data_IF_787061218901
#
_entry.id   IF_787061218901
#
_cell.length_a   1.000
_cell.length_b   1.000
_cell.length_c   1.000
_cell.angle_alpha   90.00
_cell.angle_beta   90.00
_cell.angle_gamma   90.00
#
_symmetry.space_group_name_H-M   'P 1'
#
loop_
_entity.id
_entity.type
_entity.pdbx_description
1 polymer ?
#
# COMPACT_ATOMS: atom_id res chain seq x y z
N UNK A 1 -3.29 -12.86 5.18
CA UNK A 1 -4.09 -11.38 5.52
C UNK A 1 -4.76 -11.27 4.19
N UNK A 2 -5.80 -10.80 4.24
CA UNK A 2 -6.63 -11.09 2.87
C UNK A 2 -6.54 -9.67 2.21
N UNK A 3 -5.91 -8.30 2.81
CA UNK A 3 -5.84 -7.02 2.03
C UNK A 3 -5.27 -7.26 0.83
N UNK A 4 -3.72 -7.68 0.65
CA UNK A 4 -3.40 -7.87 -0.02
C UNK A 4 -4.48 -8.65 -1.56
N UNK A 5 -5.09 -9.50 -1.44
CA UNK A 5 -6.23 -10.16 -2.08
C UNK A 5 -7.18 -9.31 -3.03
N UNK A 6 -7.97 -8.67 -1.89
CA UNK A 6 -9.27 -7.41 -1.97
C UNK A 6 -8.92 -6.31 -2.33
N UNK A 7 -7.62 -5.81 -2.23
CA UNK A 7 -7.51 -4.64 -2.30
C UNK A 7 -6.60 -3.81 -3.48
N UNK A 8 -5.32 -4.21 -2.92
CA UNK A 8 -3.55 -4.12 -4.10
C UNK A 8 -4.10 -5.11 -4.87
N UNK A 9 -4.37 -6.16 -5.06
CA UNK A 9 -4.56 -7.16 -6.12
C UNK A 9 -4.79 -6.24 -7.50
N UNK A 10 -6.52 -6.17 -7.01
CA UNK A 10 -7.36 -5.30 -7.97
C UNK A 10 -6.41 -4.12 -8.59
N UNK A 11 -5.74 -3.52 -7.69
CA UNK A 11 -5.57 -2.11 -8.12
C UNK A 11 -4.03 -2.25 -9.03
N UNK A 12 -3.43 -3.19 -8.62
CA UNK A 12 -2.02 -3.78 -9.64
C UNK A 12 -2.59 -3.97 -11.22
N UNK A 13 -3.39 -5.21 -11.05
CA UNK A 13 -4.45 -5.46 -12.45
C UNK A 13 -4.67 -4.27 -13.02
N UNK A 14 -5.60 -3.10 -12.61
CA UNK A 14 -6.30 -1.99 -13.23
C UNK A 14 -5.08 -1.10 -13.76
N UNK A 15 -3.95 -0.81 -12.64
CA UNK A 15 -3.21 0.46 -12.49
C UNK A 15 -1.37 0.04 -13.03
N UNK A 16 -1.33 -1.14 -12.49
CA UNK A 16 0.18 -1.48 -12.65
C UNK A 16 1.07 -1.74 -13.45
N UNK A 17 2.45 -1.78 -13.65
CA UNK A 17 3.10 -1.97 -14.94
C UNK A 17 2.89 -4.21 -15.08
N UNK A 18 3.38 -4.10 -16.09
CA UNK A 18 3.16 -5.33 -16.49
C UNK A 18 4.38 -6.03 -15.67
N UNK A 19 5.56 -5.77 -15.28
CA UNK A 19 6.86 -5.64 -14.15
C UNK A 19 6.28 -5.80 -12.38
N UNK A 20 5.48 -4.67 -12.54
CA UNK A 20 4.71 -4.61 -11.09
C UNK A 20 3.86 -5.93 -10.97
N UNK A 21 2.86 -5.98 -11.81
CA UNK A 21 2.26 -7.19 -11.70
C UNK A 21 2.92 -8.63 -11.97
N UNK A 22 3.62 -8.61 -12.47
CA UNK A 22 4.64 -9.72 -12.45
C UNK A 22 5.10 -10.09 -10.91
N UNK A 23 5.88 -9.08 -10.10
CA UNK A 23 6.58 -9.03 -9.15
C UNK A 23 4.95 -9.84 -8.05
N UNK A 24 4.65 -8.93 -8.16
CA UNK A 24 3.64 -8.81 -6.84
C UNK A 24 1.91 -9.72 -6.82
N UNK A 25 1.50 -9.71 -7.97
CA UNK A 25 0.49 -10.58 -7.98
C UNK A 25 0.63 -11.84 -7.52
N UNK A 26 1.69 -12.76 -8.17
CA UNK A 26 1.59 -14.40 -7.67
C UNK A 26 1.92 -14.23 -5.91
N UNK A 27 2.62 -13.37 -5.37
CA UNK A 27 2.71 -13.46 -4.08
C UNK A 27 1.50 -12.97 -3.07
N UNK A 28 0.76 -12.04 -3.72
CA UNK A 28 -0.52 -11.75 -3.15
C UNK A 28 -1.43 -12.76 -2.93
N UNK A 29 -1.32 -13.31 -4.39
CA UNK A 29 -2.02 -14.68 -4.11
C UNK A 29 -1.84 -15.95 -3.87
N UNK A 30 -0.60 -16.19 -3.54
CA UNK A 30 -0.57 -17.63 -2.97
C UNK A 30 0.12 -16.62 -1.58
N UNK A 31 -0.56 -15.55 -1.05
CA UNK A 31 -0.44 -15.23 0.85
C UNK A 31 1.14 -15.44 1.33
N UNK A 32 1.90 -15.18 0.23
CA UNK A 32 3.03 -15.35 0.78
C UNK A 32 3.64 -14.07 0.88
N UNK A 33 3.30 -12.69 0.65
CA UNK A 33 3.96 -11.92 1.27
C UNK A 33 2.80 -10.86 2.04
N UNK A 34 2.68 -10.82 3.03
CA UNK A 34 1.61 -9.83 3.43
C UNK A 34 1.33 -8.51 4.25
N UNK A 35 0.17 -8.36 3.45
CA UNK A 35 0.55 -6.48 3.32
C UNK A 35 -0.36 -5.87 4.40
N UNK A 36 -0.59 -4.72 4.65
CA UNK A 36 -1.30 -3.80 5.58
C UNK A 36 -1.27 -2.53 4.84
N UNK A 37 -2.45 -1.84 5.18
CA UNK A 37 -3.63 -0.67 4.32
C UNK A 37 -3.07 0.04 5.07
N UNK A 38 -2.50 1.11 4.30
CA UNK A 38 -1.42 2.76 5.15
C UNK A 38 -2.20 4.20 4.57
N UNK A 39 -3.63 3.86 4.61
CA UNK A 39 -4.40 5.23 3.93
C UNK A 39 -4.84 6.11 5.08
N UNK A 40 -5.58 5.59 6.02
CA UNK A 40 -5.88 6.70 7.41
C UNK A 40 -4.61 7.40 7.55
N UNK A 41 -4.75 8.63 8.49
CA UNK A 41 -3.83 9.53 8.71
C UNK A 41 -4.48 9.65 10.25
N UNK A 42 -3.93 10.88 11.09
CA UNK A 42 -4.68 10.83 12.72
C UNK A 42 -5.69 12.21 12.47
N UNK A 43 -4.74 12.81 11.14
CA UNK A 43 -6.32 14.20 10.76
C UNK A 43 -7.05 13.28 9.74
N UNK A 44 -6.72 12.92 8.87
CA UNK A 44 -7.70 12.26 7.91
C UNK A 44 -8.44 10.71 7.60
N UNK A 45 -9.45 10.31 7.78
CA UNK A 45 -10.07 9.22 8.05
C UNK A 45 -10.70 9.08 6.47
N UNK A 46 -12.13 8.95 6.58
CA UNK A 46 -13.14 9.28 5.60
C UNK A 46 -12.51 10.22 3.82
N UNK A 47 -11.86 11.49 4.58
CA UNK A 47 -11.30 12.47 3.49
C UNK A 47 -10.19 11.88 3.05
N UNK A 48 -9.93 11.32 2.32
CA UNK A 48 -8.83 10.85 2.00
C UNK A 48 -7.91 11.85 0.85
N UNK A 49 -8.96 13.40 0.63
CA UNK A 49 -8.16 13.88 -0.35
C UNK A 49 -7.50 15.13 0.50
N UNK A 50 -8.35 14.83 1.84
CA UNK A 50 -6.79 15.69 2.66
C UNK A 50 -5.90 15.11 3.61
N UNK A 51 -5.31 13.81 2.74
CA UNK A 51 -3.87 13.52 3.42
C UNK A 51 -2.83 14.29 3.16
N UNK A 52 -1.84 14.50 4.35
CA UNK A 52 -0.72 15.51 4.28
C UNK A 52 0.16 14.21 4.46
N UNK A 53 0.80 13.56 3.59
CA UNK A 53 1.85 12.33 3.60
C UNK A 53 2.16 12.79 2.47
N UNK A 54 3.54 12.81 2.12
CA UNK A 54 3.80 13.22 1.06
C UNK A 54 4.92 12.46 0.35
N UNK A 55 4.97 12.48 -0.81
CA UNK A 55 6.14 11.55 -1.89
C UNK A 55 6.75 12.47 -2.16
N UNK A 56 7.98 12.85 -2.14
CA UNK A 56 8.73 13.73 -2.92
C UNK A 56 9.92 12.57 -4.21
N UNK A 57 10.03 12.96 -5.51
CA UNK A 57 10.71 12.56 -6.36
C UNK A 57 12.19 12.58 -5.67
N UNK A 58 13.37 11.64 -5.60
CA UNK A 58 14.37 11.74 -5.24
C UNK A 58 15.51 10.86 -6.10
N UNK A 59 16.34 11.20 -6.65
CA UNK A 59 17.30 10.24 -7.17
C UNK A 59 17.31 8.65 -6.88
N UNK A 60 16.89 7.70 -7.38
CA UNK A 60 16.80 6.57 -6.92
C UNK A 60 15.37 6.08 -6.92
N UNK A 61 14.51 6.74 -6.50
CA UNK A 61 13.33 6.49 -5.83
C UNK A 61 11.77 7.76 -5.57
N UNK A 62 11.35 7.77 -4.29
CA UNK A 62 10.79 8.08 -3.81
C UNK A 62 11.53 8.72 -2.22
N UNK A 63 11.05 9.41 -1.49
CA UNK A 63 11.28 9.93 0.11
C UNK A 63 9.30 10.07 0.12
N UNK A 64 9.06 9.44 1.50
CA UNK A 64 7.70 9.32 1.80
C UNK A 64 7.90 9.93 3.14
N UNK A 65 7.48 10.93 3.69
CA UNK A 65 7.06 11.08 4.87
C UNK A 65 5.56 11.74 5.55
N UNK A 66 4.93 11.38 6.72
CA UNK A 66 3.99 11.26 7.08
C UNK A 66 3.64 10.45 8.30
N UNK A 67 2.64 9.94 8.72
CA UNK A 67 2.08 9.08 10.20
C UNK A 67 0.94 8.66 9.61
N UNK A 68 0.78 7.03 9.84
CA UNK A 68 -0.60 5.98 9.14
C UNK A 68 -0.99 5.68 10.67
N UNK A 69 -2.80 5.78 10.32
CA UNK A 69 -3.01 5.25 11.73
C UNK A 69 -4.17 4.17 11.26
N UNK A 70 -4.52 3.45 12.07
CA UNK A 70 -5.89 2.08 11.79
C UNK A 70 -5.12 1.63 10.67
N UNK A 71 -3.91 0.58 10.75
CA UNK A 71 -3.30 -0.12 9.53
C UNK A 71 -3.70 -1.57 10.28
N UNK A 72 -4.66 -2.31 9.82
CA UNK A 72 -5.36 -3.44 10.40
C UNK A 72 -3.72 -4.30 9.90
N UNK A 73 -3.68 -4.70 11.03
CA UNK A 73 -2.77 -6.20 10.85
C UNK A 73 -0.88 -5.86 10.68
N UNK A 74 -0.89 -4.21 10.68
CA UNK A 74 0.37 -3.88 10.14
C UNK A 74 1.41 -4.35 11.66
N UNK A 75 1.63 -4.78 12.41
CA UNK A 75 2.80 -5.95 13.46
C UNK A 75 2.59 -6.99 12.35
N UNK A 76 1.88 -7.29 11.83
CA UNK A 76 2.19 -8.90 10.65
C UNK A 76 2.89 -8.51 9.82
N UNK A 77 2.53 -7.29 8.83
CA UNK A 77 2.66 -6.78 7.53
C UNK A 77 4.71 -6.68 7.36
N UNK A 78 4.59 -7.18 6.42
CA UNK A 78 5.60 -7.29 5.41
C UNK A 78 6.14 -5.59 4.27
N UNK A 79 4.67 -5.34 4.05
CA UNK A 79 4.94 -4.19 2.84
C UNK A 79 3.55 -3.44 3.51
N UNK A 80 3.31 -2.48 2.86
CA UNK A 80 2.12 -1.51 3.18
C UNK A 80 2.13 -1.07 1.58
N UNK A 81 0.80 -0.67 1.66
CA UNK A 81 0.44 0.21 0.26
C UNK A 81 -0.93 0.90 0.79
N UNK A 82 -1.09 2.31 0.07
CA UNK A 82 -1.91 3.55 0.45
C UNK A 82 -1.29 4.49 -0.60
#
# INVERSE_FOLDING_TARGET
>A
NHLGEELLGPTLIAYGTPEQQKRFLPRILDVTELWSQGYSEPESGSDLASLRSTATKTDGGWLLNGQKIWSSRAVFGERAFG
#
